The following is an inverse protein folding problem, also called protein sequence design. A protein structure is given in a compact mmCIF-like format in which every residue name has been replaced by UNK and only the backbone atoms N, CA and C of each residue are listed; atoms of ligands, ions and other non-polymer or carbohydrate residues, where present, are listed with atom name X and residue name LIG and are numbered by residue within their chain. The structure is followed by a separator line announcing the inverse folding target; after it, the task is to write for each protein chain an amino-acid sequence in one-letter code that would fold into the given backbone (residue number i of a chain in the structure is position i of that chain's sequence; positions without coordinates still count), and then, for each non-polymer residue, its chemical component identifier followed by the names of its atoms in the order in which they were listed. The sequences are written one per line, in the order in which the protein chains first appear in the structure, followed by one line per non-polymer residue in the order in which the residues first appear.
data_IF_286491306548
#
_entry.id   IF_286491306548
#
_cell.length_a   1.000
_cell.length_b   1.000
_cell.length_c   1.000
_cell.angle_alpha   90.00
_cell.angle_beta   90.00
_cell.angle_gamma   90.00
#
_symmetry.space_group_name_H-M   'P 1'
#
loop_
_entity.id
_entity.type
_entity.pdbx_description
1 polymer ?
#
# COMPACT_ATOMS: atom_id res chain seq x y z
N UNK A 1 -0.66 12.04 3.88
CA UNK A 1 -0.12 13.29 2.62
C UNK A 1 -0.71 14.65 3.51
N UNK A 2 -0.48 15.84 3.36
CA UNK A 2 -0.78 17.02 3.67
C UNK A 2 -1.27 17.66 2.03
N UNK A 3 -2.44 18.11 2.85
CA UNK A 3 -2.72 18.89 1.59
C UNK A 3 -2.24 20.36 1.95
N UNK A 4 -2.22 21.00 0.57
CA UNK A 4 -1.79 22.77 1.05
C UNK A 4 -3.17 23.68 1.83
N UNK A 5 -4.11 22.57 1.65
CA UNK A 5 -5.51 23.63 2.08
C UNK A 5 -5.45 23.28 3.74
N UNK A 6 -4.62 23.86 4.00
CA UNK A 6 -4.38 23.69 5.70
C UNK A 6 -4.77 22.57 6.41
N UNK A 7 -5.39 22.22 7.59
CA UNK A 7 -4.90 21.49 8.56
C UNK A 7 -5.91 19.91 8.52
N UNK A 8 -6.00 19.53 6.65
CA UNK A 8 -6.59 18.16 6.73
C UNK A 8 -6.11 17.68 5.55
N UNK A 9 -6.06 15.99 6.31
CA UNK A 9 -5.29 14.91 6.18
C UNK A 9 -6.00 14.09 5.21
N UNK A 10 -5.70 13.41 3.94
CA UNK A 10 -5.97 12.39 3.82
C UNK A 10 -4.70 11.12 3.91
N UNK A 11 -5.34 9.96 4.37
CA UNK A 11 -4.51 8.80 4.80
C UNK A 11 -5.00 7.35 3.79
N UNK A 12 -3.47 6.99 3.16
CA UNK A 12 -4.41 5.76 2.47
C UNK A 12 -3.28 4.49 2.86
N UNK A 13 -3.67 3.58 3.52
CA UNK A 13 -3.60 2.17 3.91
C UNK A 13 -3.83 1.52 2.36
N UNK A 14 -2.90 1.27 2.00
CA UNK A 14 -2.97 0.29 0.56
C UNK A 14 -1.98 -1.01 0.52
N UNK A 15 -2.52 -2.22 -0.13
CA UNK A 15 -2.07 -3.24 -0.45
C UNK A 15 -1.54 -3.35 -1.90
N UNK A 16 -0.47 -3.04 -2.60
CA UNK A 16 0.19 -3.18 -3.86
C UNK A 16 0.25 -5.16 -3.98
N UNK A 17 -0.80 -5.71 -5.18
CA UNK A 17 -0.66 -6.77 -5.83
C UNK A 17 0.82 -6.69 -6.22
N UNK A 18 1.65 -7.97 -6.34
CA UNK A 18 3.18 -7.61 -6.96
C UNK A 18 2.81 -7.86 -8.63
N UNK A 19 2.02 -8.72 -8.41
CA UNK A 19 1.99 -9.53 -10.02
C UNK A 19 1.10 -8.43 -10.35
N UNK A 20 -0.27 -8.22 -10.25
CA UNK A 20 -1.44 -7.55 -11.11
C UNK A 20 -0.96 -5.90 -11.39
N UNK A 21 -0.36 -5.42 -10.31
CA UNK A 21 -0.44 -3.65 -9.94
C UNK A 21 -1.78 -2.68 -9.41
N UNK A 22 -2.86 -4.11 -8.78
CA UNK A 22 -3.72 -3.45 -8.27
C UNK A 22 -3.33 -2.89 -7.05
N UNK A 23 -3.90 -1.68 -6.57
CA UNK A 23 -3.72 -1.26 -5.60
C UNK A 23 -5.39 -1.60 -4.52
N UNK A 24 -5.30 -2.34 -3.41
CA UNK A 24 -6.50 -2.64 -2.23
C UNK A 24 -6.21 -1.54 -1.34
N UNK A 25 -7.15 -0.42 -1.18
CA UNK A 25 -6.74 0.62 -0.04
C UNK A 25 -8.27 0.42 0.51
N UNK A 26 -8.11 1.33 1.55
CA UNK A 26 -8.77 2.02 2.84
C UNK A 26 -8.20 3.89 3.62
N UNK A 27 -8.83 4.23 3.17
CA UNK A 27 -9.10 5.51 3.55
C UNK A 27 -9.78 6.45 4.70
N UNK A 28 -8.96 7.49 5.11
CA UNK A 28 -9.68 8.33 6.02
C UNK A 28 -8.78 9.58 6.17
N UNK A 29 -9.64 10.37 6.89
CA UNK A 29 -8.91 11.50 7.25
C UNK A 29 -8.47 11.71 8.79
N UNK A 30 -8.49 10.72 9.70
CA UNK A 30 -8.35 10.59 10.72
C UNK A 30 -6.58 10.12 10.98
N UNK A 31 -6.45 8.99 11.75
CA UNK A 31 -5.03 8.35 11.79
C UNK A 31 -5.31 6.79 11.17
N UNK A 32 -3.79 6.43 10.52
CA UNK A 32 -3.58 4.94 10.74
C UNK A 32 -3.17 4.26 11.75
N UNK A 33 -4.49 3.44 12.05
CA UNK A 33 -4.48 2.81 13.88
C UNK A 33 -4.22 1.34 13.12
N UNK A 34 -4.08 0.51 14.20
CA UNK A 34 -4.60 -1.37 14.10
C UNK A 34 -5.84 -1.43 13.69
N UNK A 35 -6.76 -0.62 13.68
CA UNK A 35 -8.26 -0.83 13.49
C UNK A 35 -8.00 -0.59 11.67
N UNK A 36 -7.24 0.07 11.14
CA UNK A 36 -7.19 0.70 10.24
C UNK A 36 -6.29 -0.91 9.43
N UNK A 37 -5.54 -1.17 9.88
CA UNK A 37 -5.13 -2.14 9.23
C UNK A 37 -5.90 -3.31 9.47
N UNK A 38 -7.34 -3.80 10.02
CA UNK A 38 -8.09 -4.76 10.16
C UNK A 38 -8.81 -4.60 9.21
N UNK A 39 -9.35 -3.38 8.88
CA UNK A 39 -10.11 -3.04 7.71
C UNK A 39 -9.51 -3.37 6.18
N UNK A 40 -8.12 -3.21 6.05
CA UNK A 40 -7.21 -3.53 5.03
C UNK A 40 -7.57 -4.68 4.88
N UNK A 41 -7.24 -5.62 6.19
CA UNK A 41 -7.63 -7.14 5.86
C UNK A 41 -8.55 -7.88 5.38
N UNK A 42 -9.94 -7.16 6.20
CA UNK A 42 -11.19 -7.81 5.73
C UNK A 42 -11.62 -7.45 4.45
N UNK A 43 -11.12 -6.49 4.17
CA UNK A 43 -11.11 -6.10 2.42
C UNK A 43 -10.40 -6.72 1.42
N UNK A 44 -9.00 -7.27 1.65
CA UNK A 44 -8.06 -7.88 0.81
C UNK A 44 -9.00 -9.62 0.84
N UNK A 45 -9.28 -10.03 2.52
CA UNK A 45 -10.24 -11.37 2.51
C UNK A 45 -11.29 -11.67 1.40
N UNK A 46 -12.20 -10.30 1.33
CA UNK A 46 -13.49 -10.16 0.65
C UNK A 46 -13.23 -9.93 -0.63
N UNK A 47 -12.04 -9.76 -1.31
CA UNK A 47 -11.75 -9.16 -2.75
C UNK A 47 -11.94 -10.85 -3.53
N UNK A 48 -12.13 -11.98 -2.68
CA UNK A 48 -12.34 -12.79 -3.96
C UNK A 48 -11.31 -13.67 -4.43
N UNK A 49 -10.13 -13.24 -3.77
CA UNK A 49 -8.51 -14.19 -4.73
C UNK A 49 -8.66 -14.98 -4.19
N UNK A 50 -8.40 -15.87 -4.85
CA UNK A 50 -8.51 -17.46 -5.13
C UNK A 50 -7.09 -18.35 -4.70
N UNK A 51 -6.04 -17.44 -4.45
CA UNK A 51 -4.86 -17.46 -4.05
C UNK A 51 -4.70 -17.44 -2.37
N UNK A 52 -3.76 -18.32 -1.95
CA UNK A 52 -3.59 -17.71 -0.08
C UNK A 52 -2.52 -16.48 -0.61
N UNK A 53 -2.93 -15.09 0.36
CA UNK A 53 -2.42 -14.01 0.48
C UNK A 53 -1.25 -13.86 1.64
N UNK A 54 -0.21 -13.83 1.44
CA UNK A 54 0.88 -13.09 2.11
C UNK A 54 0.79 -11.69 1.76
N UNK A 55 1.21 -10.74 2.91
CA UNK A 55 1.53 -9.32 2.83
C UNK A 55 2.65 -8.96 3.60
N UNK A 56 2.97 -8.12 2.89
CA UNK A 56 5.09 -7.92 3.44
C UNK A 56 4.36 -6.49 3.74
N UNK A 57 4.88 -6.70 4.89
CA UNK A 57 4.39 -5.49 5.98
C UNK A 57 5.78 -4.87 6.62
N UNK A 58 5.68 -3.59 6.43
CA UNK A 58 6.83 -2.36 7.48
C UNK A 58 6.94 -2.84 8.80
N UNK A 59 7.73 -2.65 9.78
CA UNK A 59 7.99 -2.94 11.20
C UNK A 59 7.11 -2.14 11.91
N UNK A 60 5.75 -1.25 11.49
CA UNK A 60 5.17 -0.76 12.31
C UNK A 60 4.32 -1.07 13.65
N UNK A 61 4.31 -0.22 14.88
CA UNK A 61 3.67 -0.91 16.17
C UNK A 61 2.58 -1.16 15.47
N UNK A 62 1.70 -0.98 15.33
CA UNK A 62 0.14 -1.05 15.21
C UNK A 62 -0.02 -2.00 13.69
N UNK A 63 0.78 -2.14 13.14
CA UNK A 63 1.26 -3.29 12.67
C UNK A 63 1.26 -5.08 12.99
N UNK A 64 1.96 -4.89 14.07
CA UNK A 64 2.35 -6.10 14.59
C UNK A 64 1.68 -6.38 15.95
N UNK A 65 0.61 -5.68 16.28
CA UNK A 65 0.12 -5.83 17.95
C UNK A 65 -0.75 -7.00 17.52
N UNK A 66 -1.35 -7.60 18.47
CA UNK A 66 -1.79 -9.03 18.44
C UNK A 66 -3.25 -9.28 17.76
N UNK A 67 -4.05 -7.66 17.93
CA UNK A 67 -5.03 -7.65 17.51
C UNK A 67 -4.78 -8.23 15.37
N UNK A 68 -3.85 -7.24 14.98
CA UNK A 68 -3.54 -7.51 13.65
C UNK A 68 -3.13 -9.08 13.08
N UNK A 69 -2.28 -9.09 14.42
CA UNK A 69 -2.06 -10.55 13.72
C UNK A 69 -2.84 -12.05 13.86
N UNK A 70 -3.84 -11.68 15.27
CA UNK A 70 -4.75 -12.76 15.77
C UNK A 70 -6.14 -12.45 14.29
N UNK A 71 -6.53 -11.37 13.86
CA UNK A 71 -7.14 -11.29 12.78
C UNK A 71 -6.37 -11.93 11.01
N UNK A 72 -5.55 -10.94 10.89
CA UNK A 72 -4.99 -12.46 10.30
C UNK A 72 -4.93 -13.89 9.84
N UNK A 73 -4.54 -14.27 11.29
CA UNK A 73 -4.54 -16.09 11.47
C UNK A 73 -6.25 -16.06 11.06
N UNK A 74 -6.84 -15.62 11.34
CA UNK A 74 -8.27 -15.91 11.37
C UNK A 74 -8.99 -16.17 9.80
N UNK A 75 -8.58 -14.92 9.19
CA UNK A 75 -8.97 -14.47 7.94
C UNK A 75 -8.02 -15.55 6.94
N UNK A 76 -6.93 -16.16 7.22
CA UNK A 76 -5.88 -17.10 6.78
C UNK A 76 -4.97 -16.57 6.04
N UNK A 77 -5.02 -14.75 6.21
CA UNK A 77 -3.55 -14.17 5.52
C UNK A 77 -1.99 -14.05 6.19
N UNK A 78 -1.35 -14.52 5.30
CA UNK A 78 -0.02 -14.75 6.24
C UNK A 78 0.39 -13.60 6.31
N UNK A 79 0.98 -12.82 7.51
CA UNK A 79 1.98 -11.23 7.87
C UNK A 79 3.27 -11.83 7.52
N UNK A 80 4.14 -10.71 6.21
CA UNK A 80 5.83 -10.98 6.21
C UNK A 80 6.22 -9.85 6.85
N UNK A 81 6.54 -9.31 8.35
CA UNK A 81 7.35 -8.19 8.85
C UNK A 81 8.46 -7.97 7.69
N UNK A 82 8.99 -6.56 7.35
CA UNK A 82 10.71 -6.02 6.93
C UNK A 82 11.36 -6.39 8.64
N UNK A 83 12.73 -6.77 8.18
CA UNK A 83 13.45 -5.95 9.14
C UNK A 83 13.20 -4.33 9.09
N UNK A 84 13.77 -3.86 10.43
CA UNK A 84 13.36 -2.60 10.82
C UNK A 84 14.53 -1.76 9.76
N UNK A 85 14.26 -0.53 9.75
CA UNK A 85 15.01 0.79 8.49
C UNK A 85 15.62 -0.10 7.42
N UNK A 86 14.24 -1.12 6.49
CA UNK A 86 14.74 -1.57 5.71
C UNK A 86 13.36 -1.00 4.46
N UNK A 87 13.10 0.21 4.43
CA UNK A 87 11.90 0.68 3.31
C UNK A 87 12.10 0.19 1.80
N UNK A 88 13.37 0.30 1.24
CA UNK A 88 13.91 -0.11 -0.26
C UNK A 88 13.24 -1.49 -0.51
N UNK A 89 13.07 -2.06 0.56
CA UNK A 89 12.02 -3.59 0.43
C UNK A 89 10.78 -3.49 0.21
N UNK A 90 10.18 -2.46 0.33
CA UNK A 90 8.57 -2.91 0.45
C UNK A 90 8.14 -2.04 -0.62
N UNK A 91 8.26 -2.67 -1.87
CA UNK A 91 7.15 -2.13 -3.32
C UNK A 91 6.56 -1.18 -2.75
N UNK A 92 5.56 -0.97 -1.74
CA UNK A 92 4.42 0.41 -1.67
C UNK A 92 5.02 1.27 -1.45
N UNK A 93 6.36 1.77 -0.74
CA UNK A 93 6.75 2.89 -0.97
C UNK A 93 7.32 3.50 -2.60
N UNK A 94 7.64 2.36 -3.11
CA UNK A 94 7.84 3.15 -4.77
C UNK A 94 6.45 3.78 -5.42
N UNK A 95 5.50 2.86 -4.96
CA UNK A 95 3.91 3.27 -5.32
C UNK A 95 3.47 4.71 -5.10
N UNK A 96 4.07 4.94 -3.83
CA UNK A 96 3.64 6.42 -2.73
C UNK A 96 4.90 7.08 -3.56
N UNK A 97 5.75 7.14 -4.09
CA UNK A 97 6.73 7.92 -4.94
C UNK A 97 5.88 8.31 -6.07
N UNK A 98 5.63 7.03 -7.16
CA UNK A 98 4.79 7.68 -8.04
C UNK A 98 3.67 8.43 -7.92
N UNK A 99 2.59 7.93 -6.92
CA UNK A 99 1.44 8.92 -6.61
C UNK A 99 1.88 9.96 -6.89
N UNK A 100 3.04 10.53 -6.21
CA UNK A 100 3.59 11.68 -5.71
C UNK A 100 4.13 12.38 -6.96
N UNK A 101 4.58 11.91 -7.86
CA UNK A 101 5.11 12.13 -9.01
C UNK A 101 3.91 12.65 -9.78
N UNK A 102 3.11 11.81 -10.32
CA UNK A 102 1.73 11.70 -11.23
C UNK A 102 1.01 12.78 -10.94
N UNK A 103 0.56 12.85 -9.47
CA UNK A 103 -1.00 13.03 -8.69
C UNK A 103 -0.53 14.59 -8.37
N UNK A 104 0.77 14.97 -7.48
CA UNK A 104 0.85 15.88 -6.34
C UNK A 104 1.45 17.09 -6.63
N UNK A 105 2.74 16.55 -7.56
CA UNK A 105 4.42 17.40 -7.54
C UNK A 105 3.82 18.51 -8.22
N UNK A 106 4.01 19.61 -8.27
CA UNK A 106 3.99 21.18 -8.48
C UNK A 106 2.42 21.25 -9.01
N UNK A 107 1.42 20.49 -8.70
CA UNK A 107 -0.17 20.75 -8.97
C UNK A 107 -0.93 21.29 -7.72
N UNK A 108 -1.88 22.64 -7.86
CA UNK A 108 -2.10 23.07 -6.91
C UNK A 108 -3.72 22.36 -7.13
N UNK A 109 -3.88 22.12 -6.05
CA UNK A 109 -5.51 21.88 -5.63
C UNK A 109 -6.74 22.87 -4.92
N UNK A 110 -7.45 23.21 -5.68
CA UNK A 110 -8.75 24.34 -5.42
C UNK A 110 -9.47 23.89 -4.14
N UNK A 111 -9.95 22.68 -3.90
CA UNK A 111 -10.44 22.28 -3.11
C UNK A 111 -9.39 20.55 -2.30
N UNK A 112 -10.10 20.38 -1.02
CA UNK A 112 -9.46 19.02 -0.62
C UNK A 112 -9.70 17.89 -1.43
N UNK A 113 -11.58 17.78 -1.88
CA UNK A 113 -12.27 16.82 -2.93
C UNK A 113 -11.54 17.12 -4.09
N UNK A 114 -10.57 18.15 -4.88
CA UNK A 114 -10.05 17.83 -5.99
C UNK A 114 -8.21 16.75 -5.55
N UNK A 115 -7.82 17.78 -4.33
CA UNK A 115 -6.45 16.45 -4.03
C UNK A 115 -7.20 15.04 -3.62
N UNK A 116 -7.95 14.78 -3.12
CA UNK A 116 -8.30 13.41 -3.09
C UNK A 116 -8.50 12.61 -3.96
N UNK A 117 -9.70 13.27 -5.01
CA UNK A 117 -9.70 12.48 -6.27
C UNK A 117 -8.58 12.51 -7.11
N UNK A 118 -7.34 13.18 -6.92
CA UNK A 118 -5.99 13.19 -7.60
C UNK A 118 -5.25 11.66 -7.42
N UNK A 119 -5.66 11.71 -6.39
CA UNK A 119 -4.81 10.80 -5.80
C UNK A 119 -5.59 9.15 -5.72
N UNK A 120 -6.68 9.30 -5.53
CA UNK A 120 -7.94 8.35 -6.23
C UNK A 120 -7.93 7.70 -7.42
N UNK A 121 -7.94 9.09 -8.28
CA UNK A 121 -8.06 8.34 -9.92
C UNK A 121 -6.43 7.77 -10.60
N UNK A 122 -5.31 8.13 -9.59
CA UNK A 122 -3.97 7.68 -9.84
C UNK A 122 -4.33 6.27 -9.45
N UNK A 123 -4.47 5.94 -8.37
CA UNK A 123 -4.67 4.56 -7.76
C UNK A 123 -5.31 3.75 -8.54
N UNK A 124 -6.40 4.17 -8.92
CA UNK A 124 -7.20 3.29 -9.54
C UNK A 124 -7.06 2.98 -11.11
N UNK A 125 -5.74 3.88 -11.99
CA UNK A 125 -5.63 3.61 -13.23
C UNK A 125 -4.14 2.74 -12.95
N UNK A 126 -3.30 2.26 -11.97
CA UNK A 126 -2.31 1.96 -12.09
C UNK A 126 -2.30 0.26 -12.71
N UNK A 127 -3.44 -0.71 -12.47
CA UNK A 127 -3.48 -1.80 -13.18
C UNK A 127 -3.76 -1.63 -14.80
N UNK A 128 -3.89 -0.45 -15.03
CA UNK A 128 -4.36 -0.18 -16.57
C UNK A 128 -3.50 1.07 -17.26
N UNK A 129 -3.97 2.14 -17.31
CA UNK A 129 -3.26 3.43 -17.60
C UNK A 129 -1.80 3.45 -17.32
N UNK A 130 -1.39 3.17 -16.08
CA UNK A 130 -0.64 3.38 -15.49
C UNK A 130 0.63 1.69 -15.69
N UNK A 131 -0.46 0.90 -16.20
CA UNK A 131 0.56 -0.27 -16.56
C UNK A 131 2.06 -0.73 -16.77
N UNK A 132 2.53 0.40 -18.09
CA UNK A 132 3.88 0.00 -17.83
C UNK A 132 5.06 0.60 -17.34
N UNK A 133 4.62 2.05 -16.59
CA UNK A 133 5.05 2.55 -15.48
C UNK A 133 4.94 2.02 -14.55
N UNK A 134 4.47 1.11 -14.20
CA UNK A 134 4.09 -0.12 -13.03
C UNK A 134 4.57 -1.11 -13.20
N UNK A 135 4.84 -1.82 -13.96
CA UNK A 135 5.92 -2.49 -14.69
C UNK A 135 7.21 -2.58 -14.33
N UNK A 136 7.70 -1.27 -14.86
CA UNK A 136 9.24 -0.77 -14.83
C UNK A 136 9.57 -0.78 -13.30
N UNK A 137 8.26 0.21 -12.40
CA UNK A 137 8.83 0.49 -11.09
C UNK A 137 8.84 -0.48 -10.21
N UNK A 138 8.29 -1.98 -10.50
CA UNK A 138 7.68 -2.82 -9.33
C UNK A 138 8.94 -3.88 -9.40
N UNK A 139 9.48 -3.31 -10.51
CA UNK A 139 10.47 -4.96 -10.63
C UNK A 139 11.72 -4.75 -9.67
N UNK A 140 11.38 -6.38 -9.22
CA UNK A 140 12.45 -6.74 -8.26
C UNK A 140 14.20 -6.76 -8.21
N UNK A 141 13.89 -5.67 -8.36
CA UNK A 141 16.02 -5.43 -8.10
C UNK A 141 16.59 -5.50 -7.35
N UNK A 142 15.89 -6.70 -6.16
CA UNK A 142 17.00 -6.07 -5.07
C UNK A 142 18.07 -6.97 -5.27
N UNK A 143 19.43 -6.56 -4.47
CA UNK A 143 20.32 -7.10 -3.53
C UNK A 143 20.02 -8.65 -3.45
N UNK A 144 20.05 -9.49 -4.49
CA UNK A 144 19.92 -11.20 -3.83
C UNK A 144 21.23 -11.58 -3.38
N UNK A 145 20.88 -12.04 -2.05
CA UNK A 145 21.73 -13.10 -1.18
C UNK A 145 21.44 -14.36 -1.95
N UNK A 146 22.54 -15.37 -2.64
CA UNK A 146 22.64 -16.43 -3.19
C UNK A 146 21.69 -17.06 -2.13
N UNK A 147 21.11 -17.90 -2.32
CA UNK A 147 20.39 -19.31 -1.65
C UNK A 147 18.82 -19.00 -0.78
N UNK A 148 18.57 -17.64 -0.78
CA UNK A 148 17.15 -17.44 -0.16
C UNK A 148 16.07 -17.28 -1.34
N UNK A 149 15.27 -18.53 -0.97
CA UNK A 149 13.88 -17.92 -1.61
C UNK A 149 13.15 -16.77 -1.36
N UNK A 150 13.43 -15.97 -2.03
CA UNK A 150 12.21 -14.83 -2.05
C UNK A 150 11.09 -15.10 -2.53
N UNK A 151 9.95 -15.57 -1.42
CA UNK A 151 8.49 -15.46 -1.77
C UNK A 151 8.20 -14.10 -1.37
N UNK A 152 8.39 -13.63 -2.62
CA UNK A 152 7.28 -12.24 -2.93
C UNK A 152 6.12 -12.69 -3.04
N UNK A 153 5.34 -11.77 -2.07
CA UNK A 153 3.97 -11.95 -2.33
C UNK A 153 3.41 -10.58 -2.79
#
# INVERSE_FOLDING_TARGET
MRSATGRKRYNVLGALNAVTHEVIRVCNEGYVTADTVCTLLHTLAGAGLQVPITIVLDNARYQRCELVQSLARQLGIHLLFLPSYSPNLNLIERLWRFVRKQSLNSTWFDSFEQFQGAIDDCLNKMATDHKQEAATLFVHQFQRFEDVPILAA
#
